data_IF_044750177950
#
_entry.id   IF_044750177950
#
_cell.length_a   1.000
_cell.length_b   1.000
_cell.length_c   1.000
_cell.angle_alpha   90.00
_cell.angle_beta   90.00
_cell.angle_gamma   90.00
#
_symmetry.space_group_name_H-M   'P 1'
#
loop_
_entity.id
_entity.type
_entity.pdbx_description
1 polymer ?
#
# COMPACT_ATOMS: atom_id res chain seq x y z
N UNK A 1 -17.38 -0.15 4.65
CA UNK A 1 -16.43 0.97 3.68
C UNK A 1 -16.50 2.15 4.28
N UNK A 2 -17.03 2.67 5.46
CA UNK A 2 -17.25 3.60 5.70
C UNK A 2 -17.01 3.66 7.16
N UNK A 3 -16.50 3.17 8.22
CA UNK A 3 -15.64 3.24 9.09
C UNK A 3 -14.21 3.95 8.75
N UNK A 4 -13.51 3.82 7.31
CA UNK A 4 -12.25 4.22 7.01
C UNK A 4 -12.27 5.67 6.65
N UNK A 5 -13.87 5.81 6.21
CA UNK A 5 -13.86 7.31 5.73
C UNK A 5 -14.25 7.95 7.00
N UNK A 6 -15.26 8.20 7.91
CA UNK A 6 -15.28 8.07 9.22
C UNK A 6 -13.72 8.55 10.12
N UNK A 7 -12.83 7.83 10.10
CA UNK A 7 -11.94 7.75 10.48
C UNK A 7 -10.76 8.87 10.09
N UNK A 8 -11.25 9.08 8.55
CA UNK A 8 -10.17 10.22 8.00
C UNK A 8 -11.15 11.42 7.95
N UNK A 9 -12.27 11.53 7.66
CA UNK A 9 -13.23 12.87 8.44
C UNK A 9 -12.95 12.85 9.58
N UNK A 10 -12.72 12.29 11.04
CA UNK A 10 -12.51 12.20 11.77
C UNK A 10 -11.24 13.43 12.48
N UNK A 11 -10.27 13.01 11.74
CA UNK A 11 -8.73 13.33 11.65
C UNK A 11 -8.84 14.54 10.93
N UNK A 12 -9.54 15.29 10.36
CA UNK A 12 -9.84 15.88 9.60
C UNK A 12 -10.59 17.36 10.50
N UNK A 13 -11.40 16.60 10.96
CA UNK A 13 -11.99 17.94 12.06
C UNK A 13 -11.26 18.18 13.47
N UNK A 14 -10.39 17.27 13.77
CA UNK A 14 -8.80 17.59 14.48
C UNK A 14 -8.31 18.53 13.61
N UNK A 15 -7.57 18.56 12.81
CA UNK A 15 -6.94 19.51 11.85
C UNK A 15 -7.12 19.07 10.49
N UNK A 16 -7.78 20.15 9.86
CA UNK A 16 -8.51 20.49 8.37
C UNK A 16 -6.83 20.94 7.87
N UNK A 17 -5.29 20.84 7.56
CA UNK A 17 -4.29 21.10 7.36
C UNK A 17 -3.73 19.56 6.36
N UNK A 18 -4.23 18.53 7.44
CA UNK A 18 -3.80 17.39 6.94
C UNK A 18 -3.92 16.68 5.36
N UNK A 19 -3.15 16.78 4.18
CA UNK A 19 -3.11 16.85 3.05
C UNK A 19 -3.60 15.41 2.96
N UNK A 20 -2.63 14.55 3.54
CA UNK A 20 -2.93 12.71 3.41
C UNK A 20 -3.93 12.39 3.62
N UNK A 21 -4.95 13.08 4.72
CA UNK A 21 -6.43 12.25 4.99
C UNK A 21 -7.08 12.61 3.56
N UNK A 22 -7.43 13.89 3.49
CA UNK A 22 -8.03 14.61 2.02
C UNK A 22 -7.72 13.37 0.74
N UNK A 23 -6.55 13.04 0.89
CA UNK A 23 -6.37 11.83 -0.53
C UNK A 23 -6.61 10.91 0.24
N UNK A 24 -6.90 10.24 1.42
CA UNK A 24 -7.25 8.97 1.53
C UNK A 24 -8.76 9.02 1.48
N UNK A 25 -9.38 10.42 1.78
CA UNK A 25 -11.01 10.63 1.53
C UNK A 25 -11.08 10.37 -0.02
N UNK A 26 -10.30 11.16 -0.54
CA UNK A 26 -10.64 10.86 -2.01
C UNK A 26 -10.68 9.57 -2.70
N UNK A 27 -9.75 8.70 -2.25
CA UNK A 27 -9.20 7.39 -2.41
C UNK A 27 -10.52 6.48 -2.45
N UNK A 28 -10.96 6.75 -1.35
CA UNK A 28 -12.21 6.11 -0.14
C UNK A 28 -13.32 6.48 -1.63
N UNK A 29 -13.58 7.66 -1.45
CA UNK A 29 -14.81 7.87 -2.28
C UNK A 29 -14.82 7.19 -3.99
N UNK A 30 -13.69 7.35 -4.41
CA UNK A 30 -13.13 7.05 -5.77
C UNK A 30 -13.51 5.49 -5.67
N UNK A 31 -13.05 4.69 -4.98
CA UNK A 31 -12.77 3.26 -4.92
C UNK A 31 -13.95 2.76 -4.52
N UNK A 32 -15.36 3.74 -4.23
CA UNK A 32 -16.36 3.27 -4.14
C UNK A 32 -17.69 4.08 -5.46
N UNK A 33 -16.74 4.53 -5.99
CA UNK A 33 -17.39 5.08 -7.71
C UNK A 33 -18.45 6.73 -7.20
N UNK A 34 -18.23 6.95 -5.69
CA UNK A 34 -18.83 8.00 -5.15
C UNK A 34 -18.05 9.82 -5.82
N UNK A 35 -18.00 10.12 -6.87
CA UNK A 35 -17.72 11.24 -7.63
C UNK A 35 -17.85 12.12 -6.99
N UNK A 36 -19.21 12.64 -6.32
CA UNK A 36 -19.76 13.51 -5.65
C UNK A 36 -18.86 13.55 -4.56
N UNK A 37 -18.58 12.53 -3.66
CA UNK A 37 -17.61 12.33 -2.87
C UNK A 37 -16.33 12.98 -2.63
N UNK A 38 -15.56 12.55 -4.00
CA UNK A 38 -14.51 12.80 -4.40
C UNK A 38 -14.53 14.45 -4.60
N UNK A 39 -15.64 15.34 -5.23
CA UNK A 39 -15.80 16.59 -5.65
C UNK A 39 -15.80 17.27 -4.51
N UNK A 40 -16.57 16.79 -3.19
CA UNK A 40 -16.34 17.13 -1.94
C UNK A 40 -15.08 17.54 -1.51
N UNK A 41 -14.15 16.78 -1.62
CA UNK A 41 -13.38 16.60 -1.10
C UNK A 41 -12.12 17.15 -1.20
N UNK A 42 -11.91 17.37 -2.65
CA UNK A 42 -11.39 18.43 -3.13
C UNK A 42 -11.76 19.81 -3.38
N UNK A 43 -12.77 20.57 -2.95
CA UNK A 43 -13.68 21.20 -2.79
C UNK A 43 -12.90 22.00 -1.60
N UNK A 44 -13.49 21.08 -0.77
CA UNK A 44 -12.56 21.16 0.97
C UNK A 44 -11.20 21.81 1.04
N UNK A 45 -10.03 20.56 0.19
CA UNK A 45 -8.99 20.57 0.32
C UNK A 45 -8.20 22.33 -0.36
N UNK A 46 -9.11 22.81 -1.66
CA UNK A 46 -8.97 23.82 -1.95
C UNK A 46 -9.30 25.48 -1.20
N UNK A 47 -10.55 24.92 -0.38
CA UNK A 47 -10.76 26.02 0.79
C UNK A 47 -10.02 26.18 1.57
N UNK A 48 -9.51 25.18 2.59
CA UNK A 48 -8.55 25.13 3.34
C UNK A 48 -7.03 25.53 2.64
N UNK A 49 -6.39 25.12 1.20
CA UNK A 49 -5.33 25.86 1.08
C UNK A 49 -5.36 27.34 0.81
N UNK A 50 -6.53 28.09 0.07
CA UNK A 50 -6.66 29.02 0.28
C UNK A 50 -6.68 30.10 1.65
N UNK A 51 -7.54 29.32 2.72
CA UNK A 51 -7.65 29.54 3.63
C UNK A 51 -6.33 30.33 4.41
N UNK A 52 -5.42 29.12 4.61
CA UNK A 52 -4.46 28.92 4.92
C UNK A 52 -3.34 29.54 4.35
N UNK A 53 -3.46 30.07 2.93
CA UNK A 53 -2.42 30.27 2.08
C UNK A 53 -1.32 28.86 2.00
N UNK A 54 -1.72 27.93 1.78
CA UNK A 54 -0.15 26.56 1.73
C UNK A 54 -0.40 26.54 0.35
N UNK A 55 0.60 26.28 -0.07
CA UNK A 55 0.51 25.22 -1.54
C UNK A 55 0.17 23.57 -1.06
N UNK A 56 -0.53 23.41 -1.87
CA UNK A 56 -0.50 21.88 -1.72
C UNK A 56 0.74 21.01 -2.35
N UNK A 57 1.05 19.70 -1.53
CA UNK A 57 1.75 19.09 -1.76
C UNK A 57 1.60 18.13 -3.57
N UNK A 58 2.59 18.02 -4.10
CA UNK A 58 2.71 17.71 -5.93
C UNK A 58 2.17 16.40 -5.78
N UNK A 59 2.11 15.86 -5.02
CA UNK A 59 1.47 14.14 -4.75
C UNK A 59 -0.68 14.44 -4.74
N UNK A 60 -0.69 15.48 -3.73
CA UNK A 60 -1.71 15.96 -3.92
C UNK A 60 -2.68 16.31 -5.22
N UNK A 61 -2.18 16.84 -5.59
CA UNK A 61 -2.25 17.86 -6.77
C UNK A 61 -2.08 16.74 -8.54
N UNK A 62 -1.65 16.18 -8.35
CA UNK A 62 -1.57 14.38 -9.19
C UNK A 62 -2.71 13.88 -9.09
N UNK A 63 -2.94 13.58 -7.38
CA UNK A 63 -4.41 12.71 -8.02
C UNK A 63 -5.39 13.67 -7.74
N UNK A 64 -5.52 14.88 -7.51
CA UNK A 64 -6.60 15.64 -8.11
C UNK A 64 -7.09 15.60 -9.41
N UNK A 65 -5.82 15.74 -10.55
CA UNK A 65 -5.42 15.83 -11.58
C UNK A 65 -6.37 14.05 -12.26
N UNK A 66 -5.78 13.37 -11.49
CA UNK A 66 -6.15 11.55 -12.13
C UNK A 66 -7.60 11.69 -11.59
N UNK A 67 -8.01 12.23 -10.63
CA UNK A 67 -9.78 11.76 -10.18
C UNK A 67 -11.03 12.53 -10.98
N UNK A 68 -9.97 14.13 -11.53
CA UNK A 68 -10.51 14.67 -12.05
C UNK A 68 -10.67 13.94 -13.83
N UNK A 69 -9.66 13.50 -14.39
CA UNK A 69 -9.38 12.71 -15.54
C UNK A 69 -10.04 11.51 -15.67
N UNK A 70 -9.98 10.75 -14.59
CA UNK A 70 -10.85 9.69 -15.02
C UNK A 70 -12.51 9.52 -14.41
N UNK A 71 -13.23 9.34 -15.87
CA UNK A 71 -14.54 8.59 -14.53
C UNK A 71 -14.01 7.10 -14.60
N UNK A 72 -14.36 6.86 -12.97
CA UNK A 72 -14.39 5.63 -12.32
C UNK A 72 -14.11 4.14 -13.02
N UNK A 73 -12.98 4.41 -13.55
CA UNK A 73 -12.78 3.36 -14.53
C UNK A 73 -11.90 1.96 -13.25
N UNK A 74 -12.36 1.29 -13.06
CA UNK A 74 -12.08 -0.20 -12.30
C UNK A 74 -10.43 0.14 -12.26
N UNK A 75 -10.23 0.45 -11.16
CA UNK A 75 -9.37 0.06 -10.45
C UNK A 75 -8.92 -1.15 -10.16
N UNK A 76 -8.23 -2.60 -10.71
CA UNK A 76 -8.55 -4.18 -9.92
C UNK A 76 -7.53 -4.01 -8.11
N UNK A 77 -8.77 -3.50 -7.37
CA UNK A 77 -8.20 -4.13 -6.36
C UNK A 77 -7.24 -4.90 -6.39
N UNK A 78 -5.64 -4.88 -6.33
CA UNK A 78 -4.47 -5.70 -5.82
C UNK A 78 -4.98 -6.38 -4.53
N UNK A 79 -5.49 -6.69 -3.97
CA UNK A 79 -5.51 -7.39 -3.06
C UNK A 79 -4.04 -7.76 -2.93
N UNK A 80 -3.82 -7.42 -1.31
CA UNK A 80 -2.07 -7.82 -0.78
C UNK A 80 -2.46 -9.12 -0.64
N UNK A 81 -2.21 -9.87 -1.63
CA UNK A 81 -2.52 -11.79 -1.20
C UNK A 81 -0.85 -11.36 -0.32
N UNK A 82 -1.37 -11.24 0.81
CA UNK A 82 -0.38 -11.38 2.12
C UNK A 82 0.06 -12.64 2.09
N UNK A 83 0.91 -12.85 1.14
CA UNK A 83 1.57 -14.21 1.39
C UNK A 83 2.24 -14.05 2.91
N UNK A 84 1.92 -14.87 4.16
CA UNK A 84 2.12 -14.91 5.10
C UNK A 84 3.22 -15.96 5.08
N UNK A 85 3.96 -15.63 4.54
CA UNK A 85 5.66 -17.07 4.27
C UNK A 85 6.74 -16.06 4.67
N UNK A 86 6.99 -15.05 4.88
CA UNK A 86 8.21 -14.15 5.55
C UNK A 86 8.07 -14.29 7.04
N UNK A 87 8.10 -15.25 7.59
CA UNK A 87 8.26 -15.46 8.82
C UNK A 87 9.02 -16.87 9.31
N UNK A 88 9.38 -17.74 8.67
CA UNK A 88 10.02 -18.91 8.82
C UNK A 88 11.31 -19.38 8.44
N UNK A 89 12.23 -18.32 7.74
CA UNK A 89 13.48 -18.62 7.43
C UNK A 89 14.58 -18.21 8.77
N UNK A 90 14.45 -18.48 9.71
CA UNK A 90 15.72 -18.72 10.39
C UNK A 90 15.90 -20.15 11.67
N UNK A 91 15.41 -20.83 11.33
CA UNK A 91 15.56 -21.70 12.22
C UNK A 91 17.22 -23.01 11.69
N UNK A 92 18.07 -22.38 12.42
CA UNK A 92 19.38 -23.23 12.75
C UNK A 92 19.05 -24.85 12.24
N UNK A 93 19.89 -25.04 11.10
CA UNK A 93 20.41 -25.85 11.17
C UNK A 93 21.35 -26.42 11.74
N UNK A 94 21.08 -27.19 13.00
CA UNK A 94 22.32 -28.08 13.81
C UNK A 94 22.49 -29.17 13.09
N UNK A 95 23.72 -29.15 12.60
CA UNK A 95 24.32 -30.53 11.64
C UNK A 95 24.40 -31.47 12.82
N UNK A 96 23.85 -32.36 12.84
CA UNK A 96 24.28 -33.82 13.19
C UNK A 96 23.60 -35.12 12.49
N UNK A 97 24.41 -34.95 11.27
CA UNK A 97 24.39 -36.27 10.24
C UNK A 97 25.75 -37.00 9.89
N UNK A 98 25.93 -37.94 11.24
CA UNK A 98 27.22 -39.20 10.69
C UNK A 98 26.30 -39.56 9.77
N UNK A 99 27.30 -40.37 8.70
CA UNK A 99 26.96 -40.87 7.28
C UNK A 99 28.77 -41.01 7.09
N UNK A 100 29.28 -42.31 6.93
CA UNK A 100 30.59 -42.85 6.79
C UNK A 100 30.61 -43.27 5.27
N UNK A 101 31.55 -42.85 4.20
CA UNK A 101 31.44 -42.69 3.42
C UNK A 101 31.92 -44.15 2.68
N UNK A 102 31.22 -44.45 1.27
CA UNK A 102 31.51 -45.23 0.10
C UNK A 102 32.71 -45.15 -0.31
N UNK A 103 34.36 -46.34 -0.57
CA UNK A 103 35.19 -46.01 -0.74
C UNK A 103 34.47 -46.25 -2.55
N UNK A 104 35.87 -45.38 -3.37
CA UNK A 104 35.81 -45.32 -5.36
C UNK A 104 36.54 -46.84 -5.19
N UNK A 105 36.05 -47.63 -6.20
CA UNK A 105 36.57 -48.39 -6.91
C UNK A 105 37.50 -48.04 -7.70
N UNK A 106 38.54 -48.43 -7.39
CA UNK A 106 40.30 -48.22 -8.35
C UNK A 106 40.72 -49.65 -8.45
N UNK A 107 40.47 -50.31 -9.16
CA UNK A 107 40.99 -51.23 -10.36
C UNK A 107 42.55 -51.23 -10.43
N UNK A 108 43.32 -51.93 -9.68
CA UNK A 108 44.67 -52.27 -9.81
C UNK A 108 45.18 -53.24 -9.56
N UNK A 109 46.19 -53.93 -11.03
CA UNK A 109 45.68 -55.23 -11.26
C UNK A 109 47.72 -55.67 -10.24
N UNK A 110 47.65 -56.76 -10.42
CA UNK A 110 49.63 -57.63 -10.62
C UNK A 110 50.05 -58.03 -9.31
N UNK A 111 50.40 -58.26 -8.61
CA UNK A 111 51.24 -60.29 -9.24
C UNK A 111 50.69 -61.02 -7.84
#
# INVERSE_FOLDING_TARGET
>A
MDAARHAALRGLDIDETWEVLYRDWMRIEWATGNTTGVRKAIARLQRVSRTYGISLEPLTERMIDLVLSESPLQVPVRQPTCNVDYFQSERVKSSTGVASPRPPDTGWRES
#
